data_IF_483576745553
#
_entry.id   IF_483576745553
#
_cell.length_a   1.000
_cell.length_b   1.000
_cell.length_c   1.000
_cell.angle_alpha   90.00
_cell.angle_beta   90.00
_cell.angle_gamma   90.00
#
_symmetry.space_group_name_H-M   'P 1'
#
loop_
_entity.id
_entity.type
_entity.pdbx_description
1 polymer ?
#
# COMPACT_ATOMS: atom_id res chain seq x y z
N UNK A 1 -9.06 -18.00 -19.31
CA UNK A 1 -10.69 -17.77 -18.31
C UNK A 1 -9.81 -17.75 -17.07
N UNK A 2 -10.39 -16.99 -16.42
CA UNK A 2 -9.93 -16.03 -15.20
C UNK A 2 -9.95 -14.64 -14.88
N UNK A 3 -11.23 -14.42 -14.79
CA UNK A 3 -11.53 -13.10 -14.48
C UNK A 3 -12.62 -12.69 -13.68
N UNK A 4 -12.55 -13.56 -12.66
CA UNK A 4 -13.40 -13.71 -11.48
C UNK A 4 -13.16 -13.66 -9.97
N UNK A 5 -11.46 -13.60 -10.02
CA UNK A 5 -10.71 -13.90 -8.63
C UNK A 5 -9.71 -12.39 -8.22
N UNK A 6 -9.63 -11.28 -9.07
CA UNK A 6 -8.63 -10.71 -9.07
C UNK A 6 -9.98 -9.39 -8.06
N UNK A 7 -11.16 -9.18 -8.63
CA UNK A 7 -12.02 -7.84 -7.87
C UNK A 7 -12.59 -8.07 -6.58
N UNK A 8 -12.32 -9.58 -5.79
CA UNK A 8 -12.40 -9.15 -4.34
C UNK A 8 -11.69 -8.22 -3.63
N UNK A 9 -10.67 -9.26 -3.76
CA UNK A 9 -9.23 -8.46 -3.49
C UNK A 9 -9.08 -7.23 -3.78
N UNK A 10 -9.39 -6.59 -5.09
CA UNK A 10 -8.94 -5.04 -5.22
C UNK A 10 -9.98 -4.20 -4.50
N UNK A 11 -11.48 -4.65 -4.51
CA UNK A 11 -12.49 -3.93 -3.38
C UNK A 11 -12.27 -4.11 -2.38
N UNK A 12 -11.30 -5.28 -1.70
CA UNK A 12 -11.36 -5.47 -0.46
C UNK A 12 -10.01 -4.09 0.15
N UNK A 13 -8.89 -4.41 -1.21
CA UNK A 13 -7.64 -3.18 -0.84
C UNK A 13 -8.12 -1.84 -1.30
N UNK A 14 -9.01 -1.54 -1.73
CA UNK A 14 -9.78 -0.39 -2.37
C UNK A 14 -10.74 0.18 -0.52
N UNK A 15 -10.70 -0.67 -0.29
CA UNK A 15 -11.90 -0.34 0.81
C UNK A 15 -10.95 0.13 1.93
N UNK A 16 -9.83 -0.62 2.47
CA UNK A 16 -8.82 -0.55 3.42
C UNK A 16 -8.38 0.98 3.10
N UNK A 17 -7.86 1.21 1.81
CA UNK A 17 -6.80 2.85 1.99
C UNK A 17 -7.84 3.65 2.13
N UNK A 18 -9.28 3.35 1.57
CA UNK A 18 -10.11 4.34 1.57
C UNK A 18 -10.41 4.61 3.18
N UNK A 19 -10.57 3.66 3.30
CA UNK A 19 -11.46 3.95 5.31
C UNK A 19 -10.18 4.25 5.92
N UNK A 20 -9.00 4.90 5.35
CA UNK A 20 -7.94 5.51 6.16
C UNK A 20 -7.92 5.87 6.10
N UNK A 21 -7.95 6.80 4.98
CA UNK A 21 -8.45 8.15 4.61
C UNK A 21 -9.67 9.17 5.81
N UNK A 22 -10.78 7.69 5.24
CA UNK A 22 -12.32 8.48 5.99
C UNK A 22 -11.58 8.73 7.63
N UNK A 23 -11.32 7.50 8.27
CA UNK A 23 -11.20 6.95 9.89
C UNK A 23 -10.15 7.89 10.60
N UNK A 24 -9.00 8.18 9.97
CA UNK A 24 -7.49 8.68 10.82
C UNK A 24 -7.46 9.88 10.22
N UNK A 25 -7.77 10.89 11.63
CA UNK A 25 -7.63 12.43 11.38
C UNK A 25 -6.30 12.88 10.84
N UNK A 26 -5.97 14.00 9.84
CA UNK A 26 -4.92 14.73 9.54
C UNK A 26 -4.12 13.27 7.89
N UNK A 27 -4.91 12.42 7.87
CA UNK A 27 -4.75 11.34 6.66
C UNK A 27 -5.59 12.10 5.11
N UNK A 28 -4.63 12.86 4.16
CA UNK A 28 -5.50 13.31 3.22
C UNK A 28 -5.09 12.30 1.88
N UNK A 29 -4.38 11.38 2.28
CA UNK A 29 -4.28 9.96 1.13
C UNK A 29 -3.39 8.77 1.83
N UNK A 30 -3.59 8.23 1.03
CA UNK A 30 -3.65 6.85 1.43
C UNK A 30 -3.02 5.88 0.39
N UNK A 31 -2.25 4.83 0.49
CA UNK A 31 -1.70 3.64 -0.49
C UNK A 31 -1.49 2.63 0.24
N UNK A 32 -1.07 1.54 -0.50
CA UNK A 32 -0.05 0.46 0.17
C UNK A 32 0.69 -0.09 -0.86
N UNK A 33 2.24 0.00 -0.25
CA UNK A 33 3.23 -0.60 -0.98
C UNK A 33 3.24 -2.07 -0.81
N UNK A 34 3.11 -3.19 -1.99
CA UNK A 34 3.42 -4.25 -1.94
C UNK A 34 5.07 -4.48 -2.43
N UNK A 35 5.69 -5.77 -1.72
CA UNK A 35 7.12 -5.56 -2.71
C UNK A 35 6.88 -6.96 -2.86
N UNK A 36 7.74 -7.47 -3.82
CA UNK A 36 7.91 -8.83 -4.54
C UNK A 36 8.79 -8.72 -5.10
N UNK A 37 10.57 -10.06 -4.46
CA UNK A 37 11.38 -10.32 -5.14
C UNK A 37 11.99 -8.68 -5.59
N UNK A 38 12.42 -7.88 -4.68
CA UNK A 38 13.10 -6.89 -4.82
C UNK A 38 12.16 -5.71 -5.71
N UNK A 39 10.79 -5.74 -6.60
CA UNK A 39 10.10 -5.21 -6.55
C UNK A 39 9.24 -4.49 -5.83
N UNK A 40 8.82 -3.02 -6.12
CA UNK A 40 7.61 -2.62 -5.45
C UNK A 40 6.77 -1.94 -6.11
N UNK A 41 5.37 -2.20 -5.81
CA UNK A 41 4.04 -1.55 -6.31
C UNK A 41 3.84 -0.71 -5.33
N UNK A 42 2.72 0.28 -5.98
CA UNK A 42 1.25 1.16 -4.87
C UNK A 42 0.19 -0.09 -5.07
N UNK A 43 -0.36 -0.31 -5.08
CA UNK A 43 -1.81 -0.43 -4.51
C UNK A 43 -2.92 -0.37 -3.95
N UNK A 44 -3.94 0.30 -4.82
CA UNK A 44 -5.30 0.98 -4.17
C UNK A 44 -4.80 2.26 -3.89
N UNK A 45 -4.31 3.15 -4.54
CA UNK A 45 -4.03 4.40 -4.04
C UNK A 45 -4.73 5.18 -4.39
N UNK A 46 -5.37 6.45 -3.39
CA UNK A 46 -7.04 7.14 -3.52
C UNK A 46 -6.40 8.05 -4.06
N UNK A 47 -5.43 8.62 -4.17
CA UNK A 47 -4.92 9.86 -4.95
C UNK A 47 -3.37 9.22 -5.67
N UNK A 48 -3.36 10.29 -6.61
CA UNK A 48 -1.68 9.98 -7.93
C UNK A 48 -0.58 10.27 -7.05
N UNK A 49 -0.83 11.43 -6.11
CA UNK A 49 0.61 11.74 -5.07
C UNK A 49 0.87 10.88 -4.27
N UNK A 50 0.02 9.65 -3.56
CA UNK A 50 0.48 8.56 -2.98
C UNK A 50 1.74 7.89 -3.87
N UNK A 51 0.93 7.31 -5.23
CA UNK A 51 2.08 6.42 -5.63
C UNK A 51 3.49 7.56 -6.06
N UNK A 52 3.63 8.49 -6.35
CA UNK A 52 4.27 9.52 -6.80
C UNK A 52 5.35 9.54 -5.02
N UNK A 53 4.71 9.32 -4.33
CA UNK A 53 5.47 9.05 -3.24
C UNK A 53 6.04 7.96 -2.91
N UNK A 54 5.40 6.85 -3.21
CA UNK A 54 5.67 5.28 -2.87
C UNK A 54 6.90 5.34 -4.01
N UNK A 55 6.87 5.69 -5.48
CA UNK A 55 8.14 5.46 -6.29
C UNK A 55 9.41 6.79 -5.89
N UNK A 56 9.33 7.96 -5.05
CA UNK A 56 10.35 8.80 -4.42
C UNK A 56 11.11 7.99 -3.44
N UNK A 57 10.33 6.98 -2.88
CA UNK A 57 11.00 6.22 -1.87
C UNK A 57 11.83 5.40 -2.71
N UNK A 58 11.45 4.32 -3.20
CA UNK A 58 12.15 3.59 -3.93
C UNK A 58 13.18 3.99 -4.71
N UNK A 59 13.24 5.32 -5.20
CA UNK A 59 14.12 5.73 -6.62
C UNK A 59 15.52 6.07 -5.16
N UNK A 60 15.01 6.75 -3.83
CA UNK A 60 16.35 6.80 -3.23
C UNK A 60 16.16 5.62 -1.86
N UNK A 61 15.50 5.07 -2.22
CA UNK A 61 16.15 3.36 -1.10
C UNK A 61 15.83 3.95 0.07
N UNK A 62 15.20 4.66 0.57
CA UNK A 62 14.68 5.57 1.59
C UNK A 62 13.35 5.80 1.89
N UNK A 63 12.55 5.83 3.60
CA UNK A 63 11.55 6.62 3.69
C UNK A 63 10.69 5.82 4.20
N UNK A 64 9.31 5.94 4.78
CA UNK A 64 8.55 5.35 5.81
C UNK A 64 8.15 4.06 5.53
N UNK A 65 7.47 3.84 4.08
CA UNK A 65 6.75 2.92 3.29
C UNK A 65 8.14 1.62 3.40
N UNK A 66 8.79 2.28 2.90
CA UNK A 66 10.05 1.06 2.47
C UNK A 66 10.56 0.23 3.76
N UNK A 67 11.19 0.99 4.58
CA UNK A 67 11.94 1.50 5.46
C UNK A 67 11.08 0.07 6.68
N UNK A 68 9.43 0.23 6.95
CA UNK A 68 8.67 -0.37 7.26
C UNK A 68 8.37 -1.85 7.04
N UNK A 69 8.53 -1.83 5.30
CA UNK A 69 8.59 -3.32 5.00
C UNK A 69 9.94 -4.02 4.98
N UNK A 70 10.87 -3.04 5.03
CA UNK A 70 12.35 -4.18 5.06
C UNK A 70 13.01 -4.47 6.59
N UNK A 71 12.55 -3.02 7.39
CA UNK A 71 13.64 -2.91 8.30
C UNK A 71 12.89 -2.98 9.91
N UNK A 72 11.43 -3.00 9.73
CA UNK A 72 10.87 -3.09 10.59
C UNK A 72 9.93 -4.32 11.59
N UNK A 73 9.33 -4.95 12.82
CA UNK A 73 8.93 -5.96 12.99
C UNK A 73 7.51 -6.24 11.91
N UNK A 74 7.86 -7.62 11.43
CA UNK A 74 7.07 -7.95 11.48
C UNK A 74 5.82 -8.93 12.45
N UNK A 75 4.45 -8.17 12.58
CA UNK A 75 3.20 -8.59 12.69
C UNK A 75 2.81 -9.50 12.46
N UNK A 76 2.81 -11.08 12.88
CA UNK A 76 1.60 -12.06 11.76
C UNK A 76 0.63 -12.31 13.30
N UNK A 77 -0.51 -12.00 12.60
CA UNK A 77 -1.91 -12.35 13.16
C UNK A 77 -2.71 -13.67 12.35
N UNK A 78 -2.94 -14.10 13.53
CA UNK A 78 -3.37 -16.29 13.13
C UNK A 78 -5.10 -15.70 12.86
N UNK A 79 -5.32 -14.81 13.37
CA UNK A 79 -7.05 -14.88 14.05
C UNK A 79 -8.11 -14.88 12.31
#
# INVERSE_FOLDING_TARGET
>A
QGHAKDTALEHALSSITSSAVELIEGVDFADMLVMHEGEARSVAPTAPLAVELDMVQLHHQQGPCLDAAINETVIISTD
#
